data_IF_631542285658
#
_entry.id   IF_631542285658
#
_cell.length_a   1.000
_cell.length_b   1.000
_cell.length_c   1.000
_cell.angle_alpha   90.00
_cell.angle_beta   90.00
_cell.angle_gamma   90.00
#
_symmetry.space_group_name_H-M   'P 1'
#
loop_
_entity.id
_entity.type
_entity.pdbx_description
1 polymer ?
#
# COMPACT_ATOMS: atom_id res chain seq x y z
N UNK A 1 46.78 -0.76 -38.33
CA UNK A 1 45.72 -0.91 -36.83
C UNK A 1 46.23 -0.92 -35.97
N UNK A 2 47.25 -1.14 -35.30
CA UNK A 2 47.28 -1.80 -33.74
C UNK A 2 46.74 -0.13 -32.77
N UNK A 3 46.95 1.05 -33.21
CA UNK A 3 47.04 2.01 -32.23
C UNK A 3 45.28 2.70 -31.81
N UNK A 4 44.23 2.84 -32.92
CA UNK A 4 43.26 2.36 -32.70
C UNK A 4 42.28 2.31 -31.60
N UNK A 5 42.80 0.69 -31.86
CA UNK A 5 42.16 -0.22 -30.74
C UNK A 5 42.63 0.14 -28.96
N UNK A 6 43.83 0.33 -28.79
CA UNK A 6 44.65 0.97 -27.64
C UNK A 6 44.22 2.09 -27.49
N UNK A 7 43.10 3.39 -27.95
CA UNK A 7 42.82 4.31 -27.47
C UNK A 7 41.47 3.85 -27.23
N UNK A 8 40.88 3.36 -28.37
CA UNK A 8 39.07 2.83 -27.49
C UNK A 8 39.25 2.20 -26.45
N UNK A 9 40.33 0.98 -26.40
CA UNK A 9 40.16 0.15 -24.99
C UNK A 9 40.45 1.38 -23.89
N UNK A 10 41.52 2.21 -23.65
CA UNK A 10 41.72 2.95 -22.74
C UNK A 10 40.25 4.10 -22.54
N UNK A 11 39.72 4.63 -23.54
CA UNK A 11 38.19 5.35 -23.46
C UNK A 11 37.26 4.37 -22.74
N UNK A 12 37.56 3.29 -23.40
CA UNK A 12 36.88 2.23 -22.02
C UNK A 12 36.46 2.06 -21.30
N UNK A 13 37.90 2.00 -20.59
CA UNK A 13 38.36 2.09 -18.93
C UNK A 13 38.38 2.93 -18.29
N UNK A 14 38.53 4.11 -18.74
CA UNK A 14 38.60 5.19 -18.44
C UNK A 14 37.20 5.97 -17.79
N UNK A 15 36.60 5.12 -18.97
CA UNK A 15 34.69 5.76 -18.62
C UNK A 15 34.05 4.51 -17.95
N UNK A 16 35.06 3.32 -17.66
CA UNK A 16 34.25 2.48 -16.93
C UNK A 16 34.93 3.15 -15.29
N UNK A 17 36.08 3.16 -15.19
CA UNK A 17 36.83 3.53 -13.74
C UNK A 17 35.94 5.13 -13.43
N UNK A 18 35.31 6.15 -14.27
CA UNK A 18 34.75 7.38 -14.06
C UNK A 18 33.38 6.75 -13.63
N UNK A 19 32.86 5.89 -13.95
CA UNK A 19 30.94 5.24 -13.93
C UNK A 19 31.40 4.60 -11.98
N UNK A 20 32.72 3.78 -11.92
CA UNK A 20 32.64 3.49 -10.42
C UNK A 20 32.85 4.33 -9.54
N UNK A 21 33.78 5.92 -10.07
CA UNK A 21 34.05 6.72 -8.77
C UNK A 21 32.80 7.61 -8.59
N UNK A 22 31.93 7.46 -9.29
CA UNK A 22 30.88 8.69 -9.58
C UNK A 22 29.81 8.22 -8.07
N UNK A 23 30.15 6.97 -8.27
CA UNK A 23 29.15 5.56 -7.24
C UNK A 23 28.94 5.59 -6.02
N UNK A 24 30.45 6.05 -5.15
CA UNK A 24 30.85 6.08 -4.05
C UNK A 24 30.92 7.01 -3.38
N UNK A 25 29.94 7.98 -4.31
CA UNK A 25 29.75 10.08 -3.28
C UNK A 25 28.56 10.35 -3.30
N UNK A 26 27.78 9.38 -3.94
CA UNK A 26 26.25 9.44 -4.08
C UNK A 26 25.41 10.00 -2.74
N UNK A 27 24.70 11.15 -2.31
CA UNK A 27 23.86 11.58 -1.34
C UNK A 27 22.94 10.24 -1.83
N UNK A 28 22.16 10.00 -0.08
CA UNK A 28 21.29 9.43 0.01
C UNK A 28 20.21 9.20 -1.26
N UNK A 29 19.85 11.07 -1.37
CA UNK A 29 18.44 11.16 -2.63
C UNK A 29 18.99 11.10 -3.60
N UNK A 30 20.11 11.29 -4.36
CA UNK A 30 20.25 10.13 -5.59
C UNK A 30 20.46 9.03 -5.44
N UNK A 31 20.45 8.40 -4.41
CA UNK A 31 20.87 6.64 -4.82
C UNK A 31 19.29 6.53 -4.91
N UNK A 32 18.19 7.10 -4.19
CA UNK A 32 16.68 6.40 -4.68
C UNK A 32 16.47 7.03 -5.46
N UNK A 33 17.28 8.49 -5.89
CA UNK A 33 16.82 8.56 -7.58
C UNK A 33 16.89 7.65 -8.56
N UNK A 34 18.27 7.59 -8.95
CA UNK A 34 19.08 5.99 -9.43
C UNK A 34 18.28 4.91 -9.43
N UNK A 35 18.00 4.31 -8.37
CA UNK A 35 17.40 3.25 -7.87
C UNK A 35 15.76 3.38 -8.89
N UNK A 36 15.26 4.65 -8.51
CA UNK A 36 13.93 4.73 -9.08
C UNK A 36 14.11 4.55 -10.63
N UNK A 37 15.09 5.42 -11.14
CA UNK A 37 15.06 5.14 -12.70
C UNK A 37 15.43 4.35 -13.29
N UNK A 38 16.14 3.38 -12.76
CA UNK A 38 16.47 2.08 -13.05
C UNK A 38 14.91 1.03 -12.89
N UNK A 39 14.93 1.11 -11.58
CA UNK A 39 13.36 0.10 -11.70
C UNK A 39 11.81 -0.01 -12.51
N UNK A 40 12.26 1.63 -12.72
CA UNK A 40 10.72 1.86 -13.62
C UNK A 40 11.10 1.84 -15.05
N UNK A 41 12.36 1.75 -14.87
CA UNK A 41 12.75 1.52 -16.68
C UNK A 41 12.80 -0.23 -17.11
N UNK A 42 12.68 -1.02 -16.36
CA UNK A 42 12.74 -2.50 -16.16
C UNK A 42 11.44 -2.94 -17.24
N UNK A 43 11.42 -3.77 -17.69
CA UNK A 43 10.17 -4.56 -18.21
C UNK A 43 8.98 -5.21 -16.87
N UNK A 44 7.85 -5.30 -17.54
CA UNK A 44 7.20 -5.71 -16.28
C UNK A 44 7.38 -6.85 -15.67
N UNK A 45 7.87 -8.05 -16.58
CA UNK A 45 8.32 -9.32 -15.81
C UNK A 45 9.63 -9.18 -14.91
N UNK A 46 10.31 -7.87 -15.12
CA UNK A 46 11.72 -7.78 -14.47
C UNK A 46 11.12 -7.46 -13.15
N UNK A 47 10.24 -6.36 -13.39
CA UNK A 47 9.52 -5.71 -11.76
C UNK A 47 9.00 -6.73 -11.11
N UNK A 48 8.40 -7.47 -11.73
CA UNK A 48 8.01 -8.71 -11.02
C UNK A 48 8.78 -9.14 -10.34
N UNK A 49 9.96 -9.81 -11.06
CA UNK A 49 10.88 -10.71 -10.74
C UNK A 49 11.45 -9.54 -9.04
N UNK A 50 11.54 -8.30 -9.58
CA UNK A 50 11.99 -7.79 -8.54
C UNK A 50 11.49 -8.02 -7.24
N UNK A 51 10.44 -7.43 -7.07
CA UNK A 51 9.10 -7.26 -6.10
C UNK A 51 8.89 -8.49 -5.37
N UNK A 52 9.00 -10.09 -6.32
CA UNK A 52 8.76 -10.88 -5.90
C UNK A 52 10.29 -11.44 -4.95
N UNK A 53 11.29 -11.12 -5.39
CA UNK A 53 12.69 -11.19 -4.48
C UNK A 53 12.98 -10.35 -2.99
N UNK A 54 12.36 -8.97 -3.12
CA UNK A 54 12.38 -8.12 -2.50
C UNK A 54 11.21 -7.22 -2.01
N UNK A 55 9.65 -7.88 -1.57
CA UNK A 55 8.80 -6.64 -2.06
C UNK A 55 9.25 -5.32 -1.77
N UNK A 56 9.80 -4.77 -1.25
CA UNK A 56 10.00 -3.32 -0.77
C UNK A 56 10.96 -2.71 -1.78
N UNK A 57 11.37 -3.21 -2.76
CA UNK A 57 11.82 -2.64 -4.30
C UNK A 57 10.53 -1.79 -5.08
N UNK A 58 9.05 -2.35 -4.73
CA UNK A 58 8.36 -1.97 -5.11
C UNK A 58 8.27 -0.26 -5.40
N UNK A 59 8.67 0.90 -3.81
CA UNK A 59 8.97 1.82 -3.88
C UNK A 59 9.80 2.36 -4.69
N UNK A 60 10.58 1.82 -5.84
CA UNK A 60 11.33 1.86 -6.94
C UNK A 60 10.57 2.34 -8.11
N UNK A 61 9.42 1.91 -8.15
CA UNK A 61 8.61 1.66 -9.45
C UNK A 61 7.59 2.68 -9.27
N UNK A 62 7.94 3.48 -10.20
CA UNK A 62 6.83 4.25 -10.75
C UNK A 62 5.69 3.99 -11.01
N UNK A 63 4.43 4.58 -10.39
CA UNK A 63 3.19 4.39 -11.48
C UNK A 63 2.97 2.53 -11.57
N UNK A 64 3.24 1.71 -10.85
CA UNK A 64 3.68 0.25 -10.57
C UNK A 64 2.23 -0.44 -11.44
N UNK A 65 2.51 -1.48 -12.62
CA UNK A 65 1.07 -1.87 -13.27
C UNK A 65 0.26 -2.98 -11.85
N UNK A 66 -0.53 -3.37 -12.21
CA UNK A 66 -1.39 -4.20 -11.34
C UNK A 66 -0.84 -5.57 -11.23
N UNK A 67 -0.33 -6.27 -11.90
CA UNK A 67 0.30 -6.78 -11.66
C UNK A 67 1.51 -7.25 -10.70
N UNK A 68 2.25 -5.90 -10.71
CA UNK A 68 3.70 -5.98 -10.22
C UNK A 68 3.02 -5.35 -8.94
N UNK A 69 1.86 -5.12 -8.32
CA UNK A 69 1.51 -3.97 -7.39
C UNK A 69 1.13 -5.62 -6.73
N UNK A 70 0.68 -6.40 -6.84
CA UNK A 70 -0.18 -8.04 -6.83
C UNK A 70 1.00 -8.50 -6.79
N UNK A 71 2.16 -8.67 -6.98
CA UNK A 71 3.01 -9.56 -7.06
C UNK A 71 3.68 -8.88 -5.49
N UNK A 72 4.30 -7.56 -5.74
CA UNK A 72 4.76 -7.06 -4.08
C UNK A 72 3.86 -7.94 -2.92
N UNK A 73 2.66 -7.59 -2.69
CA UNK A 73 1.36 -7.90 -1.94
C UNK A 73 1.41 -9.45 -1.48
N UNK A 74 2.05 -10.25 -2.80
CA UNK A 74 2.06 -11.51 -2.50
C UNK A 74 2.69 -12.06 -1.56
N UNK A 75 3.98 -11.74 -2.05
CA UNK A 75 5.57 -11.43 -1.58
C UNK A 75 5.29 -10.86 0.44
N UNK A 76 4.75 -9.95 0.90
CA UNK A 76 4.51 -9.29 1.87
C UNK A 76 3.31 -8.58 1.73
N UNK A 77 2.28 -8.76 2.84
CA UNK A 77 0.86 -7.76 2.73
C UNK A 77 2.04 -6.12 2.99
N UNK A 78 2.80 -6.19 3.85
CA UNK A 78 3.62 -4.70 4.02
C UNK A 78 3.39 -3.99 2.70
N UNK A 79 4.02 -4.27 1.67
CA UNK A 79 4.40 -3.81 0.63
C UNK A 79 3.00 -2.72 -0.14
N UNK A 80 1.70 -2.48 1.07
CA UNK A 80 0.99 -1.92 0.19
C UNK A 80 1.32 -0.50 0.89
N UNK A 81 2.19 -0.45 2.05
CA UNK A 81 2.74 1.08 2.61
C UNK A 81 3.81 1.88 1.17
N UNK A 82 4.14 0.51 0.80
CA UNK A 82 5.00 1.26 -0.38
C UNK A 82 4.59 1.26 -2.20
N UNK A 83 3.54 0.64 -1.81
CA UNK A 83 3.12 1.17 -3.25
C UNK A 83 2.55 2.81 -3.35
N UNK A 84 2.84 2.86 -4.67
CA UNK A 84 2.27 4.27 -5.23
C UNK A 84 0.78 4.27 -5.81
N UNK A 85 -0.07 4.89 -5.19
CA UNK A 85 -1.34 4.57 -5.64
C UNK A 85 -2.15 3.12 -6.46
N UNK A 86 -2.32 2.26 -5.20
CA UNK A 86 -2.84 0.67 -5.17
C UNK A 86 -4.50 1.24 -5.52
N UNK A 87 -3.94 0.09 -6.31
CA UNK A 87 -5.68 -0.18 -7.24
C UNK A 87 -6.43 -0.44 -6.43
N UNK A 88 -7.82 -0.35 -6.88
CA UNK A 88 -9.04 -0.09 -5.66
C UNK A 88 -8.79 -1.79 -5.31
N UNK A 89 -8.62 -2.87 -6.63
CA UNK A 89 -8.46 -3.95 -6.13
C UNK A 89 -7.51 -4.42 -5.26
N UNK A 90 -6.38 -3.99 -5.24
CA UNK A 90 -5.17 -4.39 -4.25
C UNK A 90 -5.50 -3.86 -3.08
N UNK A 91 -6.33 -2.65 -2.87
CA UNK A 91 -6.36 -2.08 -1.58
C UNK A 91 -7.70 -3.58 -0.88
N UNK A 92 -8.51 -3.75 -1.50
CA UNK A 92 -9.62 -4.90 -1.14
C UNK A 92 -8.65 -5.96 -0.72
N UNK A 93 -7.71 -6.38 -1.99
CA UNK A 93 -6.76 -7.54 -1.48
C UNK A 93 -5.75 -7.27 -0.29
N UNK A 94 -5.33 -6.20 -0.24
CA UNK A 94 -4.83 -6.17 0.77
C UNK A 94 -5.09 -6.34 2.16
N UNK A 95 -6.22 -5.73 2.38
CA UNK A 95 -7.06 -5.95 3.61
C UNK A 95 -7.36 -7.21 4.08
N UNK A 96 -7.27 -8.16 2.87
CA UNK A 96 -8.11 -9.40 2.82
C UNK A 96 -7.02 -10.24 3.70
N UNK A 97 -6.09 -9.67 2.49
CA UNK A 97 -4.52 -10.94 3.16
C UNK A 97 -3.96 -10.49 4.22
N UNK A 98 -3.86 -8.97 5.29
CA UNK A 98 -3.40 -8.42 6.38
C UNK A 98 -4.74 -9.16 7.28
N UNK A 99 -5.70 -8.90 6.89
CA UNK A 99 -6.95 -9.83 8.21
C UNK A 99 -6.95 -11.04 8.23
N UNK A 100 -6.42 -11.97 7.14
CA UNK A 100 -7.05 -13.17 7.08
C UNK A 100 -6.88 -14.19 7.95
N UNK A 101 -5.25 -13.64 9.07
CA UNK A 101 -4.98 -14.51 9.94
C UNK A 101 -5.23 -14.23 11.68
N UNK A 102 -5.92 -12.96 11.59
CA UNK A 102 -6.35 -12.15 12.74
C UNK A 102 -5.04 -11.37 13.05
N UNK A 103 -3.72 -11.62 12.10
CA UNK A 103 -2.80 -10.24 12.90
C UNK A 103 -3.24 -8.93 12.16
N UNK A 104 -3.28 -8.53 13.08
CA UNK A 104 -3.56 -6.40 13.27
C UNK A 104 -2.65 -5.90 12.90
N UNK A 105 -2.78 -5.16 11.84
CA UNK A 105 -0.88 -4.81 11.15
C UNK A 105 -1.40 -3.10 10.97
N UNK A 106 -1.02 -2.64 12.04
CA UNK A 106 -0.40 -0.87 12.19
C UNK A 106 -0.51 -0.35 10.88
N UNK A 107 0.34 -0.74 9.52
CA UNK A 107 0.06 0.07 8.89
C UNK A 107 -1.32 0.16 8.00
N UNK A 108 -2.07 -0.83 8.23
CA UNK A 108 -3.73 -0.75 7.70
C UNK A 108 -4.00 0.05 8.43
N UNK A 109 -4.21 0.23 9.58
CA UNK A 109 -5.15 1.65 10.33
C UNK A 109 -3.94 2.93 9.87
N UNK A 110 -3.75 3.08 9.64
CA UNK A 110 -2.80 4.57 8.92
C UNK A 110 -3.36 4.47 7.31
N UNK A 111 -3.48 3.43 6.51
CA UNK A 111 -3.64 3.49 5.34
C UNK A 111 -5.21 3.98 5.36
N UNK A 112 -6.21 3.11 5.78
CA UNK A 112 -7.44 2.84 5.52
C UNK A 112 -8.39 4.02 5.02
N UNK A 113 -8.16 4.76 6.00
CA UNK A 113 -8.64 6.22 5.52
C UNK A 113 -8.74 6.96 3.73
N UNK A 114 -7.52 5.97 3.28
CA UNK A 114 -6.72 6.90 2.02
C UNK A 114 -7.79 5.57 1.04
N UNK A 115 -8.41 4.57 1.58
CA UNK A 115 -8.51 3.43 0.57
C UNK A 115 -10.00 3.87 -0.07
N UNK A 116 -10.18 2.91 -0.93
CA UNK A 116 -11.64 3.21 -1.29
C UNK A 116 -12.76 2.33 -0.60
N UNK A 117 -13.98 3.01 -1.33
CA UNK A 117 -15.05 2.34 -0.01
C UNK A 117 -15.49 0.97 -0.08
N UNK A 118 -14.88 0.07 -1.15
CA UNK A 118 -15.09 -0.83 -1.04
C UNK A 118 -13.88 -2.08 -0.16
N UNK A 119 -13.03 -1.31 -0.07
CA UNK A 119 -11.72 -1.52 0.84
C UNK A 119 -11.78 -1.21 2.37
N UNK A 120 -12.91 -0.35 2.15
CA UNK A 120 -12.77 0.19 3.54
C UNK A 120 -14.06 -0.55 4.46
N UNK A 121 -15.03 -0.94 3.38
CA UNK A 121 -16.37 -2.28 3.90
C UNK A 121 -15.46 -3.54 4.33
N UNK A 122 -14.84 -3.97 3.13
CA UNK A 122 -13.53 -5.38 3.28
C UNK A 122 -13.33 -4.70 4.95
N UNK A 123 -12.66 -3.77 5.46
CA UNK A 123 -11.82 -3.94 6.70
C UNK A 123 -13.05 -3.70 7.69
N UNK A 124 -14.02 -3.21 7.84
CA UNK A 124 -15.04 -2.69 9.23
C UNK A 124 -15.85 -4.53 8.96
N UNK A 125 -15.75 -5.23 7.68
CA UNK A 125 -16.40 -6.61 7.67
C UNK A 125 -15.53 -7.53 8.30
N UNK A 126 -14.01 -7.47 8.53
CA UNK A 126 -13.35 -8.31 9.11
C UNK A 126 -13.55 -7.76 10.35
N UNK A 127 -13.14 -6.26 10.47
CA UNK A 127 -13.19 -6.14 12.40
C UNK A 127 -13.50 -4.37 12.35
N UNK A 128 -14.76 -4.58 12.79
CA UNK A 128 -15.71 -3.79 12.70
C UNK A 128 -14.66 -2.41 13.45
N UNK A 129 -13.85 -2.61 14.52
CA UNK A 129 -13.45 -1.74 15.23
C UNK A 129 -12.32 -0.58 14.47
N UNK A 130 -12.04 -0.90 13.10
CA UNK A 130 -11.36 -0.28 12.01
C UNK A 130 -11.74 0.93 12.28
N UNK A 131 -13.09 0.83 11.98
CA UNK A 131 -13.95 2.12 11.44
C UNK A 131 -13.37 3.90 12.24
N UNK A 132 -13.17 3.89 13.33
CA UNK A 132 -12.36 4.42 14.52
C UNK A 132 -11.06 4.71 13.79
N UNK A 133 -10.35 4.59 12.78
CA UNK A 133 -9.40 4.82 11.67
C UNK A 133 -9.99 5.52 10.33
N UNK A 134 -11.47 5.70 10.39
CA UNK A 134 -11.70 6.49 8.72
C UNK A 134 -12.25 7.30 9.34
N UNK A 135 -12.11 8.82 9.79
CA UNK A 135 -12.73 9.77 10.16
C UNK A 135 -13.53 10.84 9.46
N UNK A 136 -13.72 9.95 8.33
CA UNK A 136 -15.23 10.53 7.37
C UNK A 136 -15.92 9.21 6.74
N UNK A 137 -16.47 8.29 7.80
CA UNK A 137 -16.43 6.80 6.77
C UNK A 137 -18.19 7.40 6.05
N UNK A 138 -18.10 6.55 4.88
CA UNK A 138 -18.97 6.68 4.24
C UNK A 138 -20.52 6.23 4.67
N UNK A 139 -21.50 6.66 4.64
CA UNK A 139 -22.78 5.76 5.23
C UNK A 139 -22.90 4.47 5.10
N UNK A 140 -22.44 3.69 3.69
CA UNK A 140 -22.33 2.14 3.72
C UNK A 140 -21.00 1.83 5.02
N UNK A 141 -19.99 2.14 5.13
CA UNK A 141 -19.10 1.88 5.41
C UNK A 141 -19.70 1.92 7.12
N UNK A 142 -20.30 2.79 7.18
CA UNK A 142 -20.73 2.91 8.86
C UNK A 142 -21.85 1.83 9.10
N UNK A 143 -22.43 1.78 8.12
CA UNK A 143 -23.95 0.93 8.19
C UNK A 143 -23.21 -0.68 7.89
N UNK A 144 -22.44 -1.08 7.33
CA UNK A 144 -21.93 -2.13 7.18
C UNK A 144 -20.72 -2.41 8.21
N UNK A 145 -20.22 -1.80 8.89
CA UNK A 145 -19.48 -2.20 10.73
C UNK A 145 -21.01 -2.06 11.72
N UNK A 146 -21.65 -0.98 11.72
CA UNK A 146 -22.56 -1.24 12.70
C UNK A 146 -23.50 -2.68 12.48
N UNK A 147 -23.89 -3.44 11.31
CA UNK A 147 -24.15 -4.40 11.19
C UNK A 147 -23.02 -5.94 11.84
N UNK A 148 -22.03 -5.50 11.59
CA UNK A 148 -21.04 -6.43 12.13
C UNK A 148 -21.14 -6.58 13.98
N UNK A 149 -20.85 -5.04 14.19
CA UNK A 149 -21.00 -5.17 15.95
C UNK A 149 -21.75 -3.60 15.99
N UNK A 150 -23.13 -3.55 16.44
CA UNK A 150 -23.84 -2.51 16.76
C UNK A 150 -22.79 -1.36 17.99
N UNK A 151 -22.16 -1.57 18.40
CA UNK A 151 -21.46 -1.21 19.60
C UNK A 151 -20.26 -0.33 19.03
N UNK A 152 -19.74 -0.47 18.08
CA UNK A 152 -18.80 0.59 17.23
C UNK A 152 -19.29 2.45 16.84
N UNK A 153 -21.15 2.25 16.74
CA UNK A 153 -21.46 3.26 16.72
C UNK A 153 -21.00 4.58 17.23
N UNK A 154 -20.33 3.87 18.86
CA UNK A 154 -19.88 4.66 19.72
C UNK A 154 -18.38 5.44 19.39
N UNK A 155 -17.61 5.31 18.21
CA UNK A 155 -16.54 5.39 17.61
C UNK A 155 -17.13 6.25 16.36
N UNK A 156 -18.21 6.58 15.73
CA UNK A 156 -18.57 7.17 14.66
C UNK A 156 -18.77 8.29 14.77
N UNK A 157 -17.70 8.96 14.67
CA UNK A 157 -17.77 10.65 14.64
C UNK A 157 -19.45 11.19 13.54
N UNK A 158 -20.36 11.82 13.77
CA UNK A 158 -21.57 12.23 13.15
C UNK A 158 -21.96 11.03 12.40
N UNK A 159 -22.55 9.70 12.94
CA UNK A 159 -23.29 8.77 12.55
C UNK A 159 -24.58 9.14 12.15
N UNK A 160 -24.68 8.13 10.67
CA UNK A 160 -25.91 8.74 9.99
C UNK A 160 -27.33 7.72 10.98
N UNK A 161 -28.42 8.86 10.29
CA UNK A 161 -29.59 8.17 11.02
C UNK A 161 -29.98 6.59 10.76
N UNK A 162 -29.88 6.37 9.53
CA UNK A 162 -29.64 4.95 9.10
C UNK A 162 -28.64 4.09 9.44
N UNK A 163 -27.79 4.44 10.14
CA UNK A 163 -26.99 4.05 10.96
C UNK A 163 -26.96 3.74 12.44
N UNK A 164 -27.74 4.92 13.04
CA UNK A 164 -27.97 4.64 14.51
C UNK A 164 -29.23 3.76 14.65
N UNK A 165 -30.49 3.44 14.01
CA UNK A 165 -31.27 3.02 13.95
C UNK A 165 -30.66 1.37 13.80
N UNK A 166 -30.19 1.18 12.60
CA UNK A 166 -29.70 -0.27 12.84
C UNK A 166 -28.97 -0.76 13.84
N UNK A 167 -28.48 0.39 14.69
CA UNK A 167 -27.29 -0.02 15.56
C UNK A 167 -28.66 -0.11 17.09
N UNK A 168 -29.59 0.29 17.36
CA UNK A 168 -30.55 0.29 18.46
C UNK A 168 -31.21 -1.34 17.70
N UNK A 169 -31.80 -1.23 16.68
CA UNK A 169 -32.34 -2.62 16.27
C UNK A 169 -31.63 -3.66 16.81
N UNK A 170 -30.39 -3.60 16.61
CA UNK A 170 -29.52 -5.04 16.88
C UNK A 170 -28.87 -5.28 18.04
N UNK A 171 -29.17 -3.90 19.08
CA UNK A 171 -29.13 -3.73 20.39
C UNK A 171 -29.10 -2.82 21.35
N UNK A 172 -30.38 -2.71 21.39
CA UNK A 172 -31.01 -1.19 22.22
C UNK A 172 -30.09 -0.75 23.41
N UNK A 173 -29.13 -1.52 23.62
CA UNK A 173 -28.27 -1.19 24.61
C UNK A 173 -26.93 0.31 24.39
N UNK A 174 -27.02 0.28 22.77
CA UNK A 174 -26.26 1.07 22.18
C UNK A 174 -26.92 2.75 22.30
N UNK A 175 -28.30 2.79 22.22
CA UNK A 175 -28.78 3.54 22.38
C UNK A 175 -28.16 4.84 23.57
N UNK A 176 -27.40 4.40 24.62
CA UNK A 176 -26.85 5.58 25.26
C UNK A 176 -25.57 5.65 24.92
N UNK A 177 -25.20 5.79 23.95
CA UNK A 177 -23.99 6.41 22.98
C UNK A 177 -24.69 7.49 21.99
N UNK A 178 -25.63 7.04 21.68
CA UNK A 178 -26.86 8.01 20.52
C UNK A 178 -27.46 9.09 21.66
N UNK A 179 -26.72 10.37 21.35
CA UNK A 179 -27.03 12.09 22.00
C UNK A 179 -27.79 12.27 20.16
#
# INVERSE_FOLDING_TARGET
>A
MAPLIKLLIALLITLFSFGCTQQKNLSYSQQIEQKTKYYSALSEEEQIKAVTEYWWKVQFIKSPSYNVQKAALESSPRAIEEIENPTKEIQVLAVNKIMKDGSFNIALTKLINTFDEEAQIAAVKHNPQIIQFIPYPSDKVQLEAVKVNPFVIKNIINATEEAKQEAIKRNPRVAKFLR
#
